data_IF_197907784448
#
_entry.id   IF_197907784448
#
_cell.length_a   1.000
_cell.length_b   1.000
_cell.length_c   1.000
_cell.angle_alpha   90.00
_cell.angle_beta   90.00
_cell.angle_gamma   90.00
#
_symmetry.space_group_name_H-M   'P 1'
#
loop_
_entity.id
_entity.type
_entity.pdbx_description
1 polymer ?
#
# COMPACT_ATOMS: atom_id res chain seq x y z
N UNK A 1 -18.38 -28.49 35.92
CA UNK A 1 -17.67 -28.70 34.51
C UNK A 1 -17.49 -27.06 33.97
N UNK A 2 -16.40 -26.63 34.63
CA UNK A 2 -15.97 -25.24 33.93
C UNK A 2 -15.45 -25.54 32.47
N UNK A 3 -16.42 -24.71 31.90
CA UNK A 3 -16.23 -24.65 30.14
C UNK A 3 -15.39 -23.57 30.37
N UNK A 4 -14.01 -23.76 30.41
CA UNK A 4 -12.67 -23.34 29.74
C UNK A 4 -13.52 -22.25 28.97
N UNK A 5 -13.65 -21.30 28.63
CA UNK A 5 -14.21 -19.98 27.85
C UNK A 5 -12.97 -19.76 27.23
N UNK A 6 -12.39 -20.74 25.76
CA UNK A 6 -11.28 -20.24 25.46
C UNK A 6 -11.31 -19.09 24.29
N UNK A 7 -10.41 -17.98 25.22
CA UNK A 7 -10.76 -16.57 24.36
C UNK A 7 -9.49 -16.94 23.25
N UNK A 8 -10.68 -16.99 22.20
CA UNK A 8 -9.58 -16.49 21.04
C UNK A 8 -8.63 -15.19 20.96
N UNK A 9 -7.22 -15.95 20.86
CA UNK A 9 -6.26 -15.21 20.43
C UNK A 9 -6.98 -13.44 19.38
N UNK A 10 -6.28 -12.70 19.91
CA UNK A 10 -6.28 -11.66 18.76
C UNK A 10 -5.67 -12.02 17.73
N UNK A 11 -6.57 -12.03 16.33
CA UNK A 11 -5.81 -11.95 15.11
C UNK A 11 -5.66 -13.23 14.66
N UNK A 12 -6.32 -14.84 15.04
CA UNK A 12 -5.76 -15.87 14.81
C UNK A 12 -5.97 -16.06 13.56
N UNK A 13 -6.69 -15.30 12.80
CA UNK A 13 -6.98 -15.58 10.84
C UNK A 13 -6.35 -14.59 10.09
N UNK A 14 -5.86 -13.73 11.03
CA UNK A 14 -5.71 -12.60 9.92
C UNK A 14 -4.52 -12.93 9.00
N UNK A 15 -3.41 -14.25 9.21
CA UNK A 15 -2.86 -14.63 7.80
C UNK A 15 -3.53 -15.01 6.79
N UNK A 16 -4.33 -15.74 6.89
CA UNK A 16 -5.20 -16.02 5.79
C UNK A 16 -5.75 -14.86 5.18
N UNK A 17 -6.45 -14.07 5.71
CA UNK A 17 -7.16 -12.47 5.03
C UNK A 17 -6.30 -12.02 4.26
N UNK A 18 -4.85 -11.62 5.06
CA UNK A 18 -3.41 -11.14 4.04
C UNK A 18 -3.21 -11.76 3.02
N UNK A 19 -3.55 -12.88 3.02
CA UNK A 19 -3.07 -13.78 1.74
C UNK A 19 -3.73 -12.71 0.35
N UNK A 20 -5.40 -12.37 0.42
CA UNK A 20 -6.03 -11.48 -0.13
C UNK A 20 -5.32 -10.62 -1.08
N UNK A 21 -4.32 -9.54 0.19
CA UNK A 21 -3.98 -8.20 -0.54
C UNK A 21 -2.73 -8.63 -1.18
N UNK A 22 -2.64 -9.33 -0.75
CA UNK A 22 -0.75 -10.16 -1.51
C UNK A 22 -1.13 -10.57 -2.96
N UNK A 23 -1.88 -11.27 -2.68
CA UNK A 23 -2.66 -11.99 -4.23
C UNK A 23 -2.69 -10.69 -5.06
N UNK A 24 -3.62 -10.25 -4.91
CA UNK A 24 -4.60 -8.62 -5.87
C UNK A 24 -2.63 -7.94 -5.89
N UNK A 25 -1.60 -7.80 -5.09
CA UNK A 25 -0.31 -7.16 -5.31
C UNK A 25 0.20 -7.89 -6.26
N UNK A 26 0.24 -9.42 -6.32
CA UNK A 26 1.16 -9.83 -6.92
C UNK A 26 0.42 -10.15 -8.90
N UNK A 27 -0.80 -10.11 -8.56
CA UNK A 27 -1.50 -9.81 -10.01
C UNK A 27 -1.52 -8.34 -10.47
N UNK A 28 -1.55 -7.67 -9.99
CA UNK A 28 -1.80 -6.33 -10.34
C UNK A 28 -0.38 -5.67 -11.03
N UNK A 29 0.88 -6.21 -10.05
CA UNK A 29 1.94 -5.78 -10.67
C UNK A 29 2.98 -7.10 -12.23
N UNK A 30 1.98 -7.81 -12.19
CA UNK A 30 2.10 -8.85 -13.12
C UNK A 30 2.66 -8.61 -14.36
N UNK A 31 1.88 -7.88 -14.83
CA UNK A 31 2.35 -7.40 -16.59
C UNK A 31 3.37 -6.43 -16.09
N UNK A 32 3.29 -5.44 -15.16
CA UNK A 32 4.39 -4.53 -15.25
C UNK A 32 5.67 -4.42 -14.64
N UNK A 33 5.65 -5.81 -14.15
CA UNK A 33 6.84 -6.19 -13.14
C UNK A 33 7.49 -7.60 -13.59
N UNK A 34 6.18 -8.35 -13.08
CA UNK A 34 6.64 -9.84 -12.73
C UNK A 34 6.80 -10.52 -14.42
N UNK A 35 5.83 -10.56 -15.35
CA UNK A 35 6.46 -11.04 -16.25
C UNK A 35 7.42 -10.28 -17.56
N UNK A 36 8.54 -8.97 -17.11
CA UNK A 36 9.02 -8.33 -17.49
C UNK A 36 10.59 -8.61 -16.76
N UNK A 37 10.47 -9.36 -15.91
CA UNK A 37 11.47 -9.43 -14.58
C UNK A 37 13.18 -9.34 -15.18
N UNK A 38 13.37 -9.64 -15.82
CA UNK A 38 14.92 -9.64 -16.47
C UNK A 38 14.80 -8.87 -17.12
N UNK A 39 14.22 -7.84 -17.31
CA UNK A 39 14.24 -6.23 -18.29
C UNK A 39 14.14 -5.24 -17.42
N UNK A 40 13.61 -5.23 -16.10
CA UNK A 40 13.13 -4.59 -15.38
C UNK A 40 14.26 -3.97 -14.81
N UNK A 41 14.59 -2.21 -14.86
CA UNK A 41 15.50 -1.76 -14.14
C UNK A 41 15.78 -2.22 -12.01
N UNK A 42 16.64 -1.78 -11.82
CA UNK A 42 17.27 -2.37 -10.57
C UNK A 42 16.51 -1.44 -9.52
N UNK A 43 16.17 -0.46 -9.75
CA UNK A 43 15.52 0.78 -8.62
C UNK A 43 14.22 0.29 -8.25
N UNK A 44 13.57 -0.95 -9.96
CA UNK A 44 12.27 -1.22 -9.47
C UNK A 44 12.07 -3.09 -8.90
N UNK A 45 13.50 -3.22 -9.32
CA UNK A 45 13.80 -4.80 -8.69
C UNK A 45 14.04 -4.09 -6.70
N UNK A 46 14.71 -3.43 -6.43
CA UNK A 46 15.00 -2.88 -5.03
C UNK A 46 13.69 -3.25 -4.72
N UNK A 47 12.43 -2.03 -4.95
CA UNK A 47 11.21 -1.95 -4.30
C UNK A 47 10.03 -3.18 -3.93
N UNK A 48 10.15 -3.95 -5.66
CA UNK A 48 8.94 -4.63 -5.95
C UNK A 48 9.66 -6.10 -5.23
N UNK A 49 11.00 -6.64 -4.86
CA UNK A 49 10.97 -7.91 -4.15
C UNK A 49 11.04 -7.28 -2.11
N UNK A 50 11.27 -6.23 -2.17
CA UNK A 50 11.51 -5.53 -0.67
C UNK A 50 9.60 -5.82 -0.62
N UNK A 51 9.15 -4.90 -1.13
CA UNK A 51 7.43 -4.92 -0.83
C UNK A 51 6.72 -6.39 -0.74
N UNK A 52 7.37 -7.41 -1.71
CA UNK A 52 7.02 -8.52 -1.55
C UNK A 52 7.56 -9.80 -0.12
N UNK A 53 8.75 -8.94 0.24
CA UNK A 53 9.64 -9.76 1.16
C UNK A 53 8.45 -9.14 2.35
N UNK A 54 7.91 -7.79 2.30
CA UNK A 54 7.26 -7.10 3.72
C UNK A 54 5.78 -7.84 3.69
N UNK A 55 5.00 -7.85 2.69
CA UNK A 55 3.77 -8.79 2.39
C UNK A 55 4.07 -10.33 3.21
N UNK A 56 4.63 -10.90 2.77
CA UNK A 56 5.47 -12.06 3.25
C UNK A 56 5.53 -11.96 4.72
N UNK A 57 6.35 -11.14 5.91
CA UNK A 57 6.58 -10.68 6.86
C UNK A 57 4.87 -10.56 7.28
N UNK A 58 4.77 -9.93 6.97
CA UNK A 58 2.94 -9.33 7.42
C UNK A 58 2.24 -10.57 7.69
N UNK A 59 2.11 -11.45 6.73
CA UNK A 59 1.37 -12.67 6.75
C UNK A 59 1.96 -13.69 7.65
N UNK A 60 3.28 -13.61 7.86
CA UNK A 60 3.75 -15.04 8.95
C UNK A 60 3.53 -14.41 10.35
N UNK A 61 4.04 -13.11 10.74
CA UNK A 61 3.54 -12.52 12.05
C UNK A 61 2.53 -12.94 12.52
N UNK A 62 1.11 -12.75 12.11
CA UNK A 62 -0.26 -13.20 13.11
C UNK A 62 0.58 -15.03 13.39
N UNK A 63 0.58 -15.81 12.27
CA UNK A 63 1.08 -17.06 12.59
C UNK A 63 1.66 -17.47 13.67
N UNK A 64 2.86 -16.90 13.90
CA UNK A 64 4.20 -17.08 14.74
C UNK A 64 3.62 -16.92 15.98
N UNK A 65 2.68 -15.64 15.98
CA UNK A 65 2.16 -15.11 17.58
C UNK A 65 1.56 -16.27 18.08
N UNK A 66 0.27 -16.52 17.08
CA UNK A 66 -0.50 -17.57 17.22
C UNK A 66 -0.49 -19.34 17.72
N UNK A 67 0.66 -18.97 17.13
CA UNK A 67 1.44 -20.38 17.52
C UNK A 67 2.02 -20.39 18.52
N UNK A 68 2.26 -19.01 19.38
CA UNK A 68 2.99 -19.06 20.39
C UNK A 68 4.93 -18.86 20.31
N UNK A 69 4.88 -18.98 18.93
CA UNK A 69 6.65 -18.60 18.64
C UNK A 69 7.35 -16.96 18.55
N UNK A 70 7.49 -16.75 19.80
CA UNK A 70 7.36 -15.52 20.57
C UNK A 70 8.59 -14.73 19.58
N UNK A 71 10.08 -16.22 20.17
CA UNK A 71 10.77 -15.45 19.62
C UNK A 71 11.10 -15.14 18.38
N UNK A 72 10.77 -15.86 17.57
CA UNK A 72 11.01 -15.70 16.08
C UNK A 72 9.52 -14.68 15.84
N UNK A 73 9.05 -14.51 16.13
CA UNK A 73 7.71 -13.29 15.75
C UNK A 73 8.68 -11.73 16.26
N UNK A 74 9.09 -11.77 17.02
CA UNK A 74 10.26 -10.66 17.62
C UNK A 74 11.46 -10.61 17.02
N UNK A 75 12.22 -11.64 16.45
CA UNK A 75 13.55 -11.64 15.07
C UNK A 75 12.77 -11.03 13.92
N UNK A 76 11.74 -11.68 13.40
CA UNK A 76 10.98 -11.43 12.13
C UNK A 76 10.86 -9.80 12.40
N UNK A 77 10.23 -9.55 13.52
CA UNK A 77 9.54 -7.74 13.53
C UNK A 77 10.93 -7.25 13.50
N UNK A 78 11.75 -7.27 14.06
CA UNK A 78 12.98 -6.10 14.49
C UNK A 78 13.61 -6.63 12.13
N UNK A 79 13.47 -7.77 11.76
CA UNK A 79 13.91 -7.71 10.28
C UNK A 79 12.88 -6.79 10.01
N UNK A 80 11.60 -6.88 9.65
CA UNK A 80 10.43 -6.39 9.19
C UNK A 80 11.21 -4.82 9.45
N UNK A 81 11.40 -4.22 10.73
CA UNK A 81 10.98 -2.98 10.80
C UNK A 81 12.54 -2.10 9.93
N UNK A 82 13.90 -2.91 9.78
CA UNK A 82 14.49 -2.46 8.82
C UNK A 82 14.28 -2.66 7.26
N UNK A 83 13.39 -3.60 6.94
CA UNK A 83 12.73 -3.78 5.79
C UNK A 83 12.53 -2.60 5.41
N UNK A 84 11.10 -2.18 6.23
CA UNK A 84 9.73 -1.45 6.06
C UNK A 84 10.61 -0.11 5.41
N UNK A 85 12.17 0.15 6.08
CA UNK A 85 12.74 1.69 5.95
C UNK A 85 13.37 1.56 3.99
N UNK A 86 13.94 0.21 4.12
CA UNK A 86 14.04 -0.32 2.46
C UNK A 86 12.84 -0.02 2.06
N UNK A 87 12.02 -0.73 2.03
CA UNK A 87 11.15 -0.47 1.23
C UNK A 87 10.17 0.86 0.67
N UNK A 88 10.15 1.86 1.91
CA UNK A 88 10.32 2.90 1.54
C UNK A 88 11.17 3.79 1.23
N UNK A 89 12.60 3.53 1.30
CA UNK A 89 14.10 4.19 0.47
C UNK A 89 13.75 4.16 -1.21
N UNK A 90 13.46 2.74 -1.10
CA UNK A 90 13.61 1.71 -2.58
C UNK A 90 12.17 2.39 -3.47
N UNK A 91 10.84 2.62 -2.50
CA UNK A 91 9.72 3.53 -3.73
C UNK A 91 10.49 4.74 -3.71
N UNK A 92 10.54 5.61 -2.99
CA UNK A 92 10.96 6.93 -3.69
C UNK A 92 12.15 7.45 -4.94
N UNK A 93 12.78 6.10 -4.69
CA UNK A 93 13.74 5.78 -6.39
C UNK A 93 12.68 5.25 -7.45
N UNK A 94 11.32 4.46 -7.78
CA UNK A 94 10.65 4.19 -8.09
C UNK A 94 10.08 5.61 -8.76
N UNK A 95 9.22 6.08 -7.45
CA UNK A 95 8.75 7.67 -7.80
C UNK A 95 9.51 8.99 -8.95
N UNK A 96 10.90 8.73 -9.06
CA UNK A 96 11.68 9.17 -9.56
C UNK A 96 11.68 8.63 -11.24
N UNK A 97 11.65 7.51 -11.37
CA UNK A 97 11.41 6.90 -12.74
C UNK A 97 10.08 7.11 -13.13
N UNK A 98 9.44 7.27 -12.74
CA UNK A 98 8.06 7.82 -13.54
C UNK A 98 7.92 8.86 -13.82
N UNK A 99 8.23 10.04 -12.88
CA UNK A 99 8.64 11.59 -13.40
C UNK A 99 9.38 11.28 -15.12
N UNK A 100 10.72 10.64 -15.17
CA UNK A 100 11.36 11.09 -16.18
C UNK A 100 10.96 9.92 -17.52
N UNK A 101 11.05 8.89 -16.92
CA UNK A 101 10.59 7.57 -18.03
C UNK A 101 9.71 7.48 -18.69
N UNK A 102 8.75 8.04 -18.19
CA UNK A 102 6.92 9.07 -18.73
C UNK A 102 7.46 9.33 -20.07
N UNK A 103 6.71 8.71 -21.16
CA UNK A 103 6.64 9.24 -22.68
C UNK A 103 5.73 10.43 -23.01
N UNK A 104 5.76 11.49 -23.41
CA UNK A 104 4.25 12.43 -23.05
C UNK A 104 3.12 12.25 -24.25
N UNK A 105 3.25 11.01 -25.08
CA UNK A 105 2.85 10.70 -25.82
C UNK A 105 1.94 9.58 -26.10
N UNK A 106 2.68 8.74 -25.37
CA UNK A 106 2.15 6.85 -25.21
C UNK A 106 1.73 7.12 -23.50
N UNK A 107 1.89 7.32 -22.72
CA UNK A 107 1.42 7.17 -21.37
C UNK A 107 0.42 7.99 -20.87
N UNK A 108 -0.87 7.57 -20.50
CA UNK A 108 -1.72 7.72 -19.97
C UNK A 108 -1.65 8.57 -19.18
N UNK A 109 -0.51 8.30 -18.15
CA UNK A 109 -0.74 8.50 -16.44
C UNK A 109 0.21 10.23 -16.82
N UNK A 110 0.49 10.24 -17.75
CA UNK A 110 1.55 11.55 -18.05
C UNK A 110 1.19 12.68 -17.81
N UNK A 111 0.01 13.26 -17.53
CA UNK A 111 -0.68 14.25 -17.45
C UNK A 111 -0.94 14.58 -15.91
N UNK A 112 -0.94 13.31 -15.19
CA UNK A 112 -0.70 13.14 -13.38
C UNK A 112 0.54 12.82 -12.96
N UNK A 113 1.96 12.98 -13.71
CA UNK A 113 2.95 12.24 -12.86
C UNK A 113 2.96 12.99 -12.02
N UNK A 114 3.33 14.28 -11.52
CA UNK A 114 3.26 15.04 -10.59
C UNK A 114 2.40 14.63 -9.48
N UNK A 115 0.82 14.84 -9.48
CA UNK A 115 0.10 14.55 -8.66
C UNK A 115 0.10 13.27 -8.06
N UNK A 116 0.27 12.30 -8.90
CA UNK A 116 0.54 11.13 -8.53
C UNK A 116 1.65 10.18 -7.90
N UNK A 117 2.77 11.40 -8.36
CA UNK A 117 4.12 10.91 -7.67
C UNK A 117 3.89 11.71 -6.13
N UNK A 118 3.22 12.63 -5.84
CA UNK A 118 2.86 13.37 -4.43
C UNK A 118 1.71 12.13 -3.80
N UNK A 119 1.01 11.74 -4.61
CA UNK A 119 -0.04 11.15 -3.50
C UNK A 119 0.50 9.41 -3.05
N UNK A 120 1.77 9.01 -4.00
CA UNK A 120 2.67 8.06 -3.82
C UNK A 120 3.69 8.32 -2.32
N UNK A 121 4.35 9.73 -2.28
CA UNK A 121 4.61 10.31 -1.73
C UNK A 121 3.53 10.50 0.05
N UNK A 122 3.21 10.73 -0.12
CA UNK A 122 1.40 10.55 1.14
C UNK A 122 1.90 9.55 1.50
N UNK A 123 1.51 8.31 0.55
CA UNK A 123 1.69 6.70 1.18
C UNK A 123 2.57 6.43 0.92
N UNK A 124 3.75 6.49 1.12
CA UNK A 124 5.28 6.27 1.84
C UNK A 124 5.24 6.76 3.58
N UNK A 125 4.97 8.15 3.71
CA UNK A 125 4.72 8.40 5.35
C UNK A 125 3.59 8.16 5.46
N UNK A 126 2.28 7.33 5.04
CA UNK A 126 1.56 6.69 5.82
C UNK A 126 1.44 5.53 6.47
N UNK A 127 2.19 4.42 5.61
CA UNK A 127 3.05 3.71 5.60
C UNK A 127 4.25 3.37 6.75
N UNK A 128 5.06 4.55 6.76
CA UNK A 128 5.97 4.01 7.99
C UNK A 128 5.51 4.77 8.94
N UNK A 129 4.64 6.10 8.74
CA UNK A 129 3.46 6.31 10.21
C UNK A 129 3.05 5.21 10.66
N UNK A 130 2.29 4.36 9.96
CA UNK A 130 1.80 2.89 10.24
C UNK A 130 2.78 2.04 11.22
N UNK A 131 3.65 2.06 10.31
CA UNK A 131 4.84 0.92 11.47
C UNK A 131 5.16 1.22 12.64
N UNK A 132 5.36 2.52 12.68
CA UNK A 132 6.12 3.45 14.10
C UNK A 132 5.26 3.05 14.60
N UNK A 133 3.60 3.19 14.18
CA UNK A 133 2.98 3.12 15.52
C UNK A 133 2.94 1.66 15.34
N UNK A 134 2.74 0.96 15.02
CA UNK A 134 2.75 -0.29 15.20
C UNK A 134 3.99 -0.77 16.40
N UNK A 135 4.41 -0.34 15.81
CA UNK A 135 5.97 -0.57 17.50
C UNK A 135 5.82 -0.16 18.78
N UNK A 136 5.48 1.48 18.23
CA UNK A 136 4.74 2.10 20.25
C UNK A 136 3.81 1.51 20.60
N UNK A 137 3.35 0.61 20.06
CA UNK A 137 1.82 0.21 20.53
C UNK A 137 2.25 -1.22 20.84
N UNK A 138 3.64 -2.00 20.17
CA UNK A 138 3.63 -3.37 20.61
C UNK A 138 2.94 -3.78 21.91
N UNK A 139 2.82 -3.44 22.95
CA UNK A 139 2.45 -4.12 24.04
C UNK A 139 1.02 -4.22 24.30
N UNK A 140 -0.03 -3.77 23.29
CA UNK A 140 -1.19 -3.91 22.94
C UNK A 140 -1.13 -4.12 21.58
N UNK A 141 -1.82 -5.35 21.70
CA UNK A 141 -1.70 -6.32 20.57
C UNK A 141 -2.80 -6.07 19.89
N UNK A 142 -4.11 -6.01 20.27
CA UNK A 142 -4.89 -4.82 19.28
C UNK A 142 -4.52 -4.17 18.56
N UNK A 143 -4.08 -2.58 19.12
CA UNK A 143 -3.38 -1.55 18.40
C UNK A 143 -2.10 -1.95 17.88
N UNK A 144 -1.13 -2.76 18.29
CA UNK A 144 -0.45 -3.21 17.41
C UNK A 144 -0.67 -3.79 15.98
N UNK A 145 -1.60 -4.54 16.22
CA UNK A 145 -1.80 -5.65 14.94
C UNK A 145 -2.62 -4.86 13.80
N UNK A 146 -3.72 -3.56 14.41
CA UNK A 146 -4.21 -2.80 13.60
C UNK A 146 -3.39 -1.78 12.91
N UNK A 147 -2.61 -1.25 14.03
CA UNK A 147 -1.71 -0.67 12.95
C UNK A 147 -0.79 -1.10 11.69
N UNK A 148 -0.29 -2.67 11.84
CA UNK A 148 0.70 -3.36 11.26
C UNK A 148 -0.72 -3.49 10.13
N UNK A 149 -1.61 -3.87 10.12
CA UNK A 149 -2.48 -4.64 9.05
C UNK A 149 -2.93 -3.21 8.12
N UNK A 150 -2.75 -1.59 9.11
CA UNK A 150 -3.34 -0.97 8.23
C UNK A 150 -2.47 0.04 7.43
N UNK A 151 -0.71 -0.76 7.77
CA UNK A 151 0.40 -0.54 6.67
C UNK A 151 0.22 -1.35 5.31
N UNK A 152 -0.78 -2.25 4.80
CA UNK A 152 -0.90 -3.02 3.78
C UNK A 152 -1.79 -2.15 3.03
N UNK A 153 -2.79 -1.41 3.63
CA UNK A 153 -3.44 -0.66 2.69
C UNK A 153 -3.24 0.64 1.76
N UNK A 154 -2.20 1.31 3.00
CA UNK A 154 -1.35 2.38 2.22
C UNK A 154 -0.56 1.71 1.07
N UNK A 155 0.09 0.49 0.59
CA UNK A 155 0.77 -0.04 -0.53
C UNK A 155 -0.47 -0.56 -1.29
N UNK A 156 -1.24 -1.17 -1.15
CA UNK A 156 -2.15 -1.60 -1.96
C UNK A 156 -2.86 -0.98 -2.92
N UNK A 157 -2.77 0.45 -2.97
CA UNK A 157 -3.10 1.60 -4.08
C UNK A 157 -2.91 0.85 -5.52
N UNK A 158 -1.67 1.08 -5.59
CA UNK A 158 -0.59 1.22 -6.95
C UNK A 158 -1.13 -0.63 -7.04
N UNK A 159 -1.07 -1.15 -6.79
CA UNK A 159 -1.76 -3.12 -6.99
C UNK A 159 -3.19 -2.66 -7.26
N UNK A 160 -3.74 -2.32 -6.86
CA UNK A 160 -5.64 -1.92 -6.75
C UNK A 160 -5.54 -1.21 -8.39
N UNK A 161 -5.06 -0.17 -8.82
CA UNK A 161 -5.20 0.26 -9.92
C UNK A 161 -4.79 -0.39 -10.94
N UNK A 162 -3.56 -1.08 -10.77
CA UNK A 162 -3.01 -2.34 -12.21
C UNK A 162 -3.96 -3.57 -12.30
N UNK A 163 -4.64 -3.74 -10.96
CA UNK A 163 -5.34 -5.07 -10.85
C UNK A 163 -6.92 -4.60 -11.52
N UNK A 164 -7.41 -3.63 -11.41
CA UNK A 164 -8.55 -2.85 -11.81
C UNK A 164 -8.82 -2.57 -13.34
N UNK A 165 -7.59 -2.42 -13.76
CA UNK A 165 -7.08 -2.00 -15.11
C UNK A 165 -7.32 -3.61 -16.29
N UNK A 166 -6.51 -4.24 -15.30
CA UNK A 166 -5.88 -5.42 -16.08
C UNK A 166 -7.47 -6.61 -16.27
N UNK A 167 -8.58 -6.15 -14.83
CA UNK A 167 -8.57 -7.03 -14.85
C UNK A 167 -10.68 -6.43 -15.66
N UNK A 168 -10.72 -5.05 -15.19
CA UNK A 168 -12.12 -4.67 -15.93
C UNK A 168 -12.13 -4.34 -17.03
N UNK A 169 -10.86 -3.32 -17.26
CA UNK A 169 -10.81 -3.10 -18.52
C UNK A 169 -11.01 -3.78 -20.27
N UNK A 170 -10.93 -5.39 -20.37
CA UNK A 170 -10.66 -6.20 -20.89
C UNK A 170 -12.76 -7.17 -21.56
N UNK A 171 -13.56 -6.29 -20.14
CA UNK A 171 -14.91 -6.41 -20.25
C UNK A 171 -15.72 -5.14 -20.58
N UNK A 172 -14.98 -3.98 -20.50
CA UNK A 172 -15.69 -2.92 -21.37
C UNK A 172 -15.18 -3.04 -22.92
N UNK A 173 -15.84 -2.97 -23.52
CA UNK A 173 -15.91 -2.57 -25.25
C UNK A 173 -15.07 -1.44 -25.35
N UNK A 174 -14.20 -1.51 -26.14
CA UNK A 174 -13.60 -0.10 -26.64
C UNK A 174 -14.45 0.72 -27.04
N UNK A 175 -15.44 1.15 -26.97
CA UNK A 175 -16.74 2.32 -26.78
C UNK A 175 -16.43 2.90 -25.30
N UNK A 176 -16.07 2.13 -24.33
CA UNK A 176 -16.89 2.89 -23.44
C UNK A 176 -16.16 4.02 -22.93
N UNK A 177 -16.61 5.14 -22.93
CA UNK A 177 -15.69 6.87 -22.98
C UNK A 177 -15.35 7.13 -21.25
N UNK A 178 -16.23 6.32 -20.43
CA UNK A 178 -16.32 6.42 -19.25
C UNK A 178 -15.15 5.78 -17.91
N UNK A 179 -14.49 4.88 -18.63
CA UNK A 179 -13.79 3.99 -17.54
C UNK A 179 -12.09 4.68 -17.99
N UNK A 180 -11.82 5.72 -18.53
CA UNK A 180 -10.67 6.24 -17.96
C UNK A 180 -9.38 6.43 -16.74
N UNK A 181 -8.82 6.34 -16.69
CA UNK A 181 -7.29 6.37 -16.05
C UNK A 181 -7.95 7.20 -14.45
N UNK A 182 -8.69 8.65 -14.41
CA UNK A 182 -9.47 8.70 -13.74
C UNK A 182 -10.38 8.00 -12.91
N UNK A 183 -11.25 7.40 -13.59
CA UNK A 183 -12.34 6.93 -13.19
C UNK A 183 -11.96 5.60 -12.54
N UNK A 184 -10.53 4.63 -13.14
CA UNK A 184 -10.04 3.32 -12.49
C UNK A 184 -9.18 4.07 -11.29
N UNK A 185 -8.90 5.09 -11.38
CA UNK A 185 -8.42 5.55 -9.93
C UNK A 185 -9.45 5.81 -8.74
N UNK A 186 -10.71 6.12 -8.95
CA UNK A 186 -11.86 6.33 -8.29
C UNK A 186 -12.13 5.04 -7.81
N UNK A 187 -12.26 3.97 -8.80
CA UNK A 187 -13.01 2.59 -8.49
C UNK A 187 -12.14 1.88 -7.30
N UNK A 188 -10.71 2.30 -8.00
CA UNK A 188 -9.58 1.58 -6.55
C UNK A 188 -9.62 1.68 -5.15
N UNK A 189 -9.73 3.20 -5.02
CA UNK A 189 -10.21 4.06 -3.80
C UNK A 189 -11.18 3.79 -3.21
N UNK A 190 -12.30 3.74 -3.94
CA UNK A 190 -13.72 3.57 -3.19
C UNK A 190 -13.36 1.90 -2.98
N UNK A 191 -12.83 1.03 -3.51
CA UNK A 191 -12.71 -0.24 -3.09
C UNK A 191 -12.17 -0.75 -1.90
N UNK A 192 -11.10 -0.09 -1.78
CA UNK A 192 -10.08 0.05 -0.25
C UNK A 192 -11.28 0.90 0.69
N UNK A 193 -11.63 1.74 0.64
CA UNK A 193 -12.33 2.23 1.76
C UNK A 193 -13.54 1.40 2.39
N UNK A 194 -14.26 1.00 1.07
CA UNK A 194 -15.18 -0.15 1.42
C UNK A 194 -14.51 -1.23 2.48
N UNK A 195 -13.66 -1.83 2.15
CA UNK A 195 -12.86 -2.74 2.49
C UNK A 195 -12.75 -2.59 4.05
N UNK A 196 -12.26 -1.02 4.28
CA UNK A 196 -11.30 -0.38 5.24
C UNK A 196 -13.01 0.11 6.46
N UNK A 197 -14.20 0.29 5.72
CA UNK A 197 -15.64 0.60 6.37
C UNK A 197 -15.98 -0.89 6.80
N UNK A 198 -15.60 -1.66 6.08
CA UNK A 198 -16.14 -3.22 6.93
C UNK A 198 -15.23 -3.86 8.03
N UNK A 199 -13.90 -3.52 7.94
CA UNK A 199 -13.35 -4.06 9.26
C UNK A 199 -13.38 -2.71 10.12
N UNK A 200 -13.79 -1.68 10.10
CA UNK A 200 -13.95 -0.79 11.05
C UNK A 200 -15.36 -1.34 11.46
N UNK A 201 -16.35 -1.67 10.78
CA UNK A 201 -17.59 -2.54 11.43
C UNK A 201 -17.16 -3.75 12.04
N UNK A 202 -16.43 -4.46 11.92
CA UNK A 202 -16.23 -5.59 12.69
C UNK A 202 -16.30 -5.21 13.70
N UNK A 203 -14.77 -3.87 13.71
CA UNK A 203 -14.09 -3.73 15.06
C UNK A 203 -15.09 -3.26 15.85
N UNK A 204 -16.29 -2.29 16.03
CA UNK A 204 -17.16 -1.87 16.64
C UNK A 204 -17.93 -3.19 17.27
N UNK A 205 -18.39 -3.84 16.38
CA UNK A 205 -18.98 -5.21 16.83
C UNK A 205 -18.42 -5.72 18.01
N UNK A 206 -17.13 -5.75 17.79
CA UNK A 206 -16.20 -6.77 19.11
C UNK A 206 -15.81 -6.69 20.35
N UNK A 207 -15.98 -4.83 20.77
CA UNK A 207 -16.19 -4.61 22.01
C UNK A 207 -14.42 -4.18 21.87
N UNK A 208 -12.99 -4.36 21.86
CA UNK A 208 -12.33 -4.45 21.68
C UNK A 208 -11.49 -3.82 20.38
N UNK A 209 -12.48 -2.65 20.12
CA UNK A 209 -12.04 -2.09 18.67
C UNK A 209 -11.25 -0.83 19.17
N UNK A 210 -10.29 -0.53 18.17
CA UNK A 210 -9.43 -0.21 17.59
C UNK A 210 -9.06 0.41 16.27
N UNK A 211 -10.15 1.27 15.85
CA UNK A 211 -10.68 1.54 14.24
C UNK A 211 -9.64 2.62 14.13
N UNK A 212 -8.87 3.67 14.74
CA UNK A 212 -8.59 4.93 14.19
C UNK A 212 -7.39 4.09 13.01
N UNK A 213 -6.75 3.40 12.96
CA UNK A 213 -5.87 3.61 11.84
C UNK A 213 -6.72 3.42 10.40
N UNK A 214 -7.64 2.34 10.74
CA UNK A 214 -8.63 1.97 9.20
C UNK A 214 -9.08 3.40 8.82
N UNK A 215 -9.52 4.05 10.48
CA UNK A 215 -10.45 5.54 10.06
C UNK A 215 -9.24 6.60 8.80
N UNK A 216 -8.20 6.77 9.78
CA UNK A 216 -6.87 7.30 9.02
C UNK A 216 -6.34 7.22 7.73
N UNK A 217 -6.30 5.65 7.26
CA UNK A 217 -6.08 5.20 5.87
C UNK A 217 -7.51 5.75 4.81
N UNK A 218 -8.40 5.42 5.72
CA UNK A 218 -10.01 5.88 4.48
C UNK A 218 -10.32 7.13 4.54
N UNK A 219 -9.88 8.30 5.11
CA UNK A 219 -9.64 9.62 5.06
C UNK A 219 -9.04 10.00 3.75
N UNK A 220 -7.26 9.31 4.40
CA UNK A 220 -6.44 9.87 2.84
C UNK A 220 -6.94 9.05 1.69
N UNK A 221 -7.52 7.62 1.34
CA UNK A 221 -7.29 7.21 0.35
C UNK A 221 -8.99 8.29 -0.64
N UNK A 222 -9.65 8.59 0.50
CA UNK A 222 -10.81 9.43 0.18
C UNK A 222 -10.39 10.85 -0.71
N UNK A 223 -9.05 11.22 -0.19
CA UNK A 223 -8.43 12.64 -0.54
C UNK A 223 -7.97 12.40 -1.57
N UNK A 224 -7.11 11.56 -1.82
CA UNK A 224 -5.93 11.19 -2.38
C UNK A 224 -6.61 11.38 -4.23
N UNK A 225 -7.60 10.94 -4.19
CA UNK A 225 -7.94 11.06 -6.02
C UNK A 225 -8.22 12.50 -6.12
N UNK A 226 -8.68 12.89 -5.07
CA UNK A 226 -9.08 14.92 -5.23
C UNK A 226 -7.48 15.30 -5.55
N UNK A 227 -6.84 15.00 -4.71
CA UNK A 227 -5.30 15.33 -5.11
C UNK A 227 -5.03 15.32 -6.17
N UNK A 228 -5.33 14.46 -7.26
CA UNK A 228 -4.73 13.50 -8.44
C UNK A 228 -5.40 14.60 -8.94
N UNK A 229 -7.06 14.77 -9.63
CA UNK A 229 -7.23 15.60 -10.19
C UNK A 229 -7.39 17.15 -10.52
N UNK A 230 -7.43 17.97 -9.02
CA UNK A 230 -7.10 18.86 -8.73
C UNK A 230 -5.99 19.49 -9.00
N UNK A 231 -4.78 18.95 -8.47
CA UNK A 231 -3.69 19.45 -8.45
C UNK A 231 -3.04 19.27 -10.23
N UNK A 232 -3.27 17.80 -10.87
CA UNK A 232 -2.89 17.08 -11.97
C UNK A 232 -1.52 17.38 -11.53
N UNK A 233 -0.60 17.75 -13.00
CA UNK A 233 0.54 18.93 -13.61
C UNK A 233 0.58 19.83 -13.70
N UNK A 234 0.08 21.12 -11.99
CA UNK A 234 0.00 22.01 -11.96
C UNK A 234 1.89 23.27 -11.70
N UNK A 235 2.03 23.82 -12.51
CA UNK A 235 3.41 24.77 -12.58
C UNK A 235 3.94 24.20 -11.13
N UNK A 236 3.50 24.88 -10.22
CA UNK A 236 4.29 24.57 -8.71
C UNK A 236 4.48 23.33 -8.23
N UNK A 237 3.80 22.41 -8.56
CA UNK A 237 3.79 21.21 -8.11
C UNK A 237 4.89 20.26 -9.05
N UNK A 238 4.88 20.29 -10.23
CA UNK A 238 6.54 20.23 -10.84
C UNK A 238 7.81 21.11 -10.57
N UNK A 239 7.58 22.26 -10.66
CA UNK A 239 8.64 23.25 -9.83
C UNK A 239 8.99 22.47 -8.32
N UNK A 240 8.38 22.05 -7.43
CA UNK A 240 8.83 21.70 -6.56
C UNK A 240 9.15 20.33 -6.78
N UNK A 241 8.99 19.44 -7.54
CA UNK A 241 9.54 18.03 -7.74
C UNK A 241 10.59 18.44 -8.51
N UNK A 242 10.67 19.12 -9.70
CA UNK A 242 12.14 19.11 -10.02
C UNK A 242 13.47 19.80 -9.45
N UNK A 243 12.78 21.11 -8.27
CA UNK A 243 14.01 21.52 -7.33
C UNK A 243 14.51 20.13 -6.25
N UNK A 244 13.45 19.46 -6.03
CA UNK A 244 13.63 17.89 -5.00
C UNK A 244 14.45 16.99 -5.81
N UNK A 245 14.66 17.19 -6.93
CA UNK A 245 15.22 16.06 -7.90
C UNK A 245 16.55 16.74 -7.95
N UNK A 246 16.80 18.20 -8.07
CA UNK A 246 17.89 18.67 -9.17
C UNK A 246 19.09 18.21 -7.91
N UNK A 247 20.39 17.74 -8.76
CA UNK A 247 21.49 16.91 -8.35
C UNK A 247 21.87 18.35 -7.39
N UNK A 248 22.33 17.71 -5.73
CA UNK A 248 22.87 18.64 -5.16
C UNK A 248 24.46 19.23 -5.25
N UNK A 249 24.76 18.82 -6.55
CA UNK A 249 26.26 18.96 -6.71
C UNK A 249 25.88 19.97 -8.81
N UNK A 250 25.03 20.80 -8.61
CA UNK A 250 25.23 21.18 -10.32
C UNK A 250 25.36 22.56 -10.33
N UNK A 251 26.58 22.70 -9.67
CA UNK A 251 27.34 24.31 -9.79
C UNK A 251 29.04 23.87 -10.13
#
# INVERSE_FOLDING_TARGET
>A
MDKKVETSRPFKNAHFWLVIPFIITILGFYSSYWSRFFNTPLSWHLHGLSATLWYCILIIQPYLYNKGRLTRHRTLGMIGILLAGFVAASALAVIRGHIKDLNPELDIIYPYRYSLSLTDFIYIIGFLFSVVMSIIYRKDVIKHGTWLISSVFWVLSPATDRFTFFVIHPFLNNSSTWFDFESQFWISHISIITILLVLIGFDFRSKKAYWLPYAIVAIIHLITPLILVQLADSKWLADWFEFMYKPAFSD
#
